data_IF_635408793856
#
_entry.id   IF_635408793856
#
_cell.length_a   1.000
_cell.length_b   1.000
_cell.length_c   1.000
_cell.angle_alpha   90.00
_cell.angle_beta   90.00
_cell.angle_gamma   90.00
#
_symmetry.space_group_name_H-M   'P 1'
#
loop_
_entity.id
_entity.type
_entity.pdbx_description
1 polymer ?
#
# COMPACT_ATOMS: atom_id res chain seq x y z
N UNK A 1 -7.78 8.12 59.47
CA UNK A 1 -7.08 6.62 58.69
C UNK A 1 -8.22 5.96 57.77
N UNK A 2 -8.92 6.29 57.01
CA UNK A 2 -9.55 6.00 55.63
C UNK A 2 -9.11 6.91 54.75
N UNK A 3 -8.77 7.91 54.56
CA UNK A 3 -7.75 8.66 53.58
C UNK A 3 -6.61 7.64 52.92
N UNK A 4 -6.18 7.43 53.57
CA UNK A 4 -4.39 6.31 53.11
C UNK A 4 -4.97 5.19 52.58
N UNK A 5 -6.20 4.08 52.76
CA UNK A 5 -6.68 3.34 52.45
C UNK A 5 -7.00 3.22 50.79
N UNK A 6 -7.64 4.30 50.48
CA UNK A 6 -8.12 4.83 48.97
C UNK A 6 -7.10 5.21 47.97
N UNK A 7 -6.26 6.18 48.36
CA UNK A 7 -4.44 6.09 47.62
C UNK A 7 -4.10 4.92 47.01
N UNK A 8 -4.27 3.74 48.38
CA UNK A 8 -3.28 2.77 47.61
C UNK A 8 -4.09 1.62 47.24
N UNK A 9 -5.14 1.53 46.95
CA UNK A 9 -6.04 1.00 46.15
C UNK A 9 -5.88 1.40 45.06
N UNK A 10 -5.86 2.66 44.77
CA UNK A 10 -5.94 3.29 43.53
C UNK A 10 -4.34 3.14 42.88
N UNK A 11 -3.65 3.18 43.51
CA UNK A 11 -2.08 3.41 42.57
C UNK A 11 -2.18 1.62 42.42
N UNK A 12 -2.89 1.07 42.94
CA UNK A 12 -2.21 -1.12 43.05
C UNK A 12 -3.17 -0.99 41.56
N UNK A 13 -4.30 -0.19 41.53
CA UNK A 13 -5.26 -0.18 40.51
C UNK A 13 -4.97 0.01 38.55
N UNK A 14 -4.04 1.59 39.38
CA UNK A 14 -3.48 1.78 37.89
C UNK A 14 -2.23 1.15 37.74
N UNK A 15 -1.31 0.33 38.65
CA UNK A 15 -0.16 -0.40 38.24
C UNK A 15 -0.51 -1.68 37.40
N UNK A 16 -1.70 -2.08 38.29
CA UNK A 16 -2.10 -3.49 37.46
C UNK A 16 -2.64 -3.44 36.15
N UNK A 17 -3.32 -1.90 35.72
CA UNK A 17 -3.44 -1.34 34.36
C UNK A 17 -3.07 -1.15 33.43
N UNK A 18 -1.98 -0.35 33.98
CA UNK A 18 -0.65 0.09 33.43
C UNK A 18 0.08 -1.46 32.84
N UNK A 19 0.73 -2.12 34.04
CA UNK A 19 1.25 -3.65 33.69
C UNK A 19 0.63 -4.37 32.28
N UNK A 20 -0.64 -4.54 32.54
CA UNK A 20 -1.81 -4.99 31.59
C UNK A 20 -1.14 -4.62 30.13
N UNK A 21 -1.40 -3.05 29.95
CA UNK A 21 -1.64 -2.33 28.39
C UNK A 21 0.12 -2.67 28.47
N UNK A 22 0.93 -2.84 28.79
CA UNK A 22 2.52 -2.59 28.49
C UNK A 22 2.51 -4.43 28.15
N UNK A 23 2.23 -5.52 28.80
CA UNK A 23 1.95 -6.76 28.50
C UNK A 23 0.91 -7.12 26.79
N UNK A 24 0.17 -6.45 26.97
CA UNK A 24 -0.88 -6.19 25.50
C UNK A 24 0.28 -5.57 24.40
N UNK A 25 0.87 -4.27 24.59
CA UNK A 25 1.89 -3.86 23.52
C UNK A 25 2.85 -4.94 23.34
N UNK A 26 3.67 -5.47 24.24
CA UNK A 26 4.40 -6.52 24.08
C UNK A 26 4.48 -7.35 22.93
N UNK A 27 3.35 -7.93 23.24
CA UNK A 27 2.69 -8.91 22.30
C UNK A 27 2.28 -8.52 21.15
N UNK A 28 1.78 -7.48 21.14
CA UNK A 28 1.34 -6.88 19.53
C UNK A 28 2.80 -6.60 18.90
N UNK A 29 3.36 -5.63 19.52
CA UNK A 29 4.89 -5.34 19.02
C UNK A 29 6.05 -6.77 18.51
N UNK A 30 5.73 -7.60 19.24
CA UNK A 30 6.64 -9.33 19.06
C UNK A 30 6.07 -9.91 17.82
N UNK A 31 4.58 -9.55 17.63
CA UNK A 31 3.63 -10.23 16.62
C UNK A 31 4.68 -9.57 15.32
N UNK A 32 4.13 -8.01 15.15
CA UNK A 32 4.60 -7.45 13.98
C UNK A 32 5.85 -7.30 14.01
N UNK A 33 6.81 -7.67 14.58
CA UNK A 33 8.37 -7.35 14.56
C UNK A 33 8.39 -9.06 13.32
N UNK A 34 8.09 -10.09 13.80
CA UNK A 34 8.45 -11.29 13.29
C UNK A 34 7.43 -11.13 11.54
N UNK A 35 6.19 -10.50 11.39
CA UNK A 35 5.40 -10.90 9.95
C UNK A 35 5.24 -9.87 9.20
N UNK A 36 6.20 -8.44 9.68
CA UNK A 36 5.50 -7.20 8.70
C UNK A 36 5.57 -6.70 7.70
N UNK A 37 7.23 -7.71 7.84
CA UNK A 37 8.03 -7.50 6.48
C UNK A 37 7.35 -8.03 5.42
N UNK A 38 7.28 -9.69 5.53
CA UNK A 38 6.26 -10.49 4.86
C UNK A 38 5.37 -10.07 4.44
N UNK A 39 4.44 -9.83 5.32
CA UNK A 39 2.78 -8.93 5.29
C UNK A 39 3.36 -7.92 3.62
N UNK A 40 3.72 -6.60 4.14
CA UNK A 40 3.99 -6.11 3.32
C UNK A 40 4.23 -5.95 1.68
N UNK A 41 5.78 -6.96 1.68
CA UNK A 41 5.84 -7.40 0.33
C UNK A 41 4.77 -8.64 -0.15
N UNK A 42 4.57 -9.34 0.65
CA UNK A 42 3.21 -10.12 -0.01
C UNK A 42 2.30 -9.26 -0.28
N UNK A 43 1.74 -8.04 0.02
CA UNK A 43 0.80 -7.29 -0.40
C UNK A 43 1.27 -6.79 -1.85
N UNK A 44 2.41 -6.15 -1.83
CA UNK A 44 2.91 -5.02 -3.03
C UNK A 44 3.02 -6.95 -3.80
N UNK A 45 3.69 -7.46 -4.05
CA UNK A 45 3.41 -8.61 -4.28
C UNK A 45 2.36 -9.10 -5.71
N UNK A 46 1.21 -9.27 -4.82
CA UNK A 46 -0.18 -9.43 -5.28
C UNK A 46 -0.47 -8.03 -6.19
N UNK A 47 0.01 -7.13 -5.89
CA UNK A 47 -0.57 -6.09 -6.50
C UNK A 47 0.45 -5.78 -7.80
N UNK A 48 1.81 -5.85 -7.72
CA UNK A 48 2.72 -6.40 -8.77
C UNK A 48 2.61 -7.30 -9.90
N UNK A 49 1.93 -8.66 -9.21
CA UNK A 49 0.82 -9.59 -10.12
C UNK A 49 -0.31 -8.99 -10.95
N UNK A 50 -1.27 -7.96 -10.52
CA UNK A 50 -2.78 -7.73 -10.94
C UNK A 50 -2.20 -6.60 -12.05
N UNK A 51 -0.73 -5.85 -11.78
CA UNK A 51 -0.13 -4.65 -12.41
C UNK A 51 -0.05 -5.96 -13.58
N UNK A 52 0.72 -6.85 -13.83
CA UNK A 52 0.97 -7.21 -14.85
C UNK A 52 0.18 -8.04 -15.74
N UNK A 53 -0.98 -8.74 -15.29
CA UNK A 53 -1.91 -9.58 -15.48
C UNK A 53 -2.84 -8.35 -16.64
N UNK A 54 -3.45 -6.68 -15.48
CA UNK A 54 -4.50 -6.47 -16.73
C UNK A 54 -3.75 -5.23 -17.56
N UNK A 55 -2.25 -5.27 -17.47
CA UNK A 55 -1.63 -4.90 -17.74
C UNK A 55 -1.35 -5.22 -19.57
N UNK A 56 -1.10 -6.95 -19.13
CA UNK A 56 -1.15 -7.83 -20.60
C UNK A 56 -2.54 -7.80 -21.17
N UNK A 57 -3.23 -7.94 -20.51
CA UNK A 57 -4.48 -8.00 -20.90
C UNK A 57 -5.46 -7.03 -21.56
N UNK A 58 -4.99 -5.90 -21.39
CA UNK A 58 -5.15 -4.16 -22.08
C UNK A 58 -4.18 -4.65 -23.50
N UNK A 59 -3.13 -4.56 -23.50
CA UNK A 59 -2.51 -4.33 -24.40
C UNK A 59 -2.80 -5.18 -25.99
N UNK A 60 -3.14 -6.99 -24.65
CA UNK A 60 -4.23 -7.63 -26.16
C UNK A 60 -5.63 -7.05 -26.44
N UNK A 61 -5.98 -6.18 -25.87
CA UNK A 61 -7.46 -5.75 -26.09
C UNK A 61 -7.01 -4.86 -26.60
N UNK A 62 -6.46 -3.97 -26.68
CA UNK A 62 -6.55 -2.48 -27.60
C UNK A 62 -5.57 -2.65 -29.07
N UNK A 63 -4.99 -3.97 -29.13
CA UNK A 63 -4.21 -4.27 -30.73
C UNK A 63 -5.48 -4.69 -31.71
N UNK A 64 -6.26 -5.55 -30.51
CA UNK A 64 -7.51 -6.03 -31.21
C UNK A 64 -8.71 -5.47 -31.49
N UNK A 65 -9.10 -4.32 -30.80
CA UNK A 65 -10.38 -3.59 -30.26
C UNK A 65 -10.57 -3.19 -32.51
N UNK A 66 -12.12 -3.35 -32.49
CA UNK A 66 -12.41 -3.02 -33.49
C UNK A 66 -13.71 -1.08 -33.20
N UNK A 67 -13.37 -0.67 -33.25
CA UNK A 67 -13.57 0.78 -32.76
C UNK A 67 -15.14 0.91 -33.28
N UNK A 68 -15.40 0.46 -34.60
CA UNK A 68 -16.00 1.18 -35.31
C UNK A 68 -17.73 -0.12 -34.94
N UNK A 69 -17.26 -1.63 -34.36
CA UNK A 69 -17.99 -2.43 -33.77
C UNK A 69 -19.40 -1.81 -32.85
N UNK A 70 -18.76 -0.59 -32.19
CA UNK A 70 -19.45 -0.08 -31.02
C UNK A 70 -20.81 0.92 -31.91
N UNK A 71 -22.23 0.79 -30.81
CA UNK A 71 -23.19 1.47 -31.22
C UNK A 71 -23.00 3.13 -30.71
N UNK A 72 -22.08 2.88 -29.55
CA UNK A 72 -22.26 4.78 -28.89
C UNK A 72 -20.99 4.64 -28.46
N UNK A 73 -20.47 5.57 -28.16
CA UNK A 73 -19.22 6.31 -27.63
C UNK A 73 -18.94 6.04 -25.94
N UNK A 74 -20.79 5.86 -25.38
CA UNK A 74 -20.71 5.11 -24.14
C UNK A 74 -20.40 3.77 -24.29
N UNK A 75 -20.52 2.91 -24.83
CA UNK A 75 -20.38 1.24 -24.84
C UNK A 75 -18.87 1.47 -24.86
N UNK A 76 -18.15 1.67 -26.45
CA UNK A 76 -16.49 2.09 -26.68
C UNK A 76 -15.95 2.31 -25.38
N UNK A 77 -16.33 3.55 -24.61
CA UNK A 77 -15.50 4.10 -23.57
C UNK A 77 -15.42 3.43 -22.23
N UNK A 78 -16.72 2.89 -22.38
CA UNK A 78 -17.01 1.88 -20.87
C UNK A 78 -15.76 -0.24 -21.52
N UNK A 79 -15.76 -0.01 -23.12
CA UNK A 79 -14.79 -1.12 -22.80
C UNK A 79 -13.02 -1.46 -23.00
N UNK A 80 -13.10 0.33 -23.22
CA UNK A 80 -11.87 0.69 -23.34
C UNK A 80 -11.26 1.59 -22.06
N UNK A 81 -11.95 1.46 -21.49
CA UNK A 81 -11.72 2.04 -19.68
C UNK A 81 -11.41 0.78 -18.76
N UNK A 82 -12.30 -0.03 -18.79
CA UNK A 82 -12.49 -1.25 -18.09
C UNK A 82 -10.89 -1.76 -17.73
N UNK A 83 -10.80 -1.86 -16.43
CA UNK A 83 -9.40 -2.13 -15.45
C UNK A 83 -8.60 -1.37 -15.47
N UNK A 84 -8.63 -0.29 -16.15
CA UNK A 84 -7.97 0.82 -15.89
C UNK A 84 -8.01 1.25 -14.46
N UNK A 85 -8.97 1.38 -13.94
CA UNK A 85 -9.25 2.06 -12.28
C UNK A 85 -8.74 0.80 -11.14
N UNK A 86 -8.11 -0.20 -11.64
CA UNK A 86 -7.78 -0.84 -10.71
C UNK A 86 -5.94 -0.91 -11.05
N UNK A 87 -5.55 -0.55 -12.00
CA UNK A 87 -4.17 0.47 -11.88
C UNK A 87 -4.39 1.57 -10.99
N UNK A 88 -4.68 2.21 -11.76
CA UNK A 88 -5.13 3.43 -10.97
C UNK A 88 -5.25 3.81 -9.44
N UNK A 89 -5.88 1.96 -8.81
CA UNK A 89 -5.47 2.07 -7.44
C UNK A 89 -4.63 1.77 -6.92
N UNK A 90 -3.81 0.47 -7.91
CA UNK A 90 -2.13 0.15 -7.08
C UNK A 90 -1.66 1.30 -7.13
N UNK A 91 -1.60 1.97 -8.34
CA UNK A 91 -0.24 3.10 -8.16
C UNK A 91 -0.25 4.64 -7.30
N UNK A 92 -2.07 4.86 -7.34
CA UNK A 92 -1.82 5.18 -5.98
C UNK A 92 -1.68 5.06 -4.96
N UNK A 93 -2.02 3.66 -4.26
CA UNK A 93 -2.00 3.21 -2.95
C UNK A 93 -0.61 2.47 -2.56
N UNK A 94 0.12 1.68 -3.90
CA UNK A 94 1.44 1.28 -3.61
C UNK A 94 2.37 2.10 -2.56
N UNK A 95 2.80 3.07 -2.78
CA UNK A 95 3.67 4.02 -2.16
C UNK A 95 3.12 4.08 -0.36
N UNK A 96 1.82 3.93 -0.50
CA UNK A 96 1.27 4.10 0.60
C UNK A 96 1.48 2.86 2.15
N UNK A 97 1.56 2.08 0.76
CA UNK A 97 1.82 0.34 1.67
C UNK A 97 3.27 0.13 2.14
N UNK A 98 3.92 0.53 1.43
CA UNK A 98 5.43 0.55 0.99
C UNK A 98 5.38 2.05 2.51
N UNK A 99 5.21 3.02 2.75
CA UNK A 99 5.11 3.95 3.46
C UNK A 99 4.69 3.53 5.31
N UNK A 100 3.72 2.39 4.93
CA UNK A 100 3.24 1.95 6.05
C UNK A 100 4.26 1.13 7.15
N UNK A 101 5.05 0.46 5.90
CA UNK A 101 6.01 -0.88 6.26
C UNK A 101 7.70 0.05 7.08
N UNK A 102 7.60 1.35 6.29
CA UNK A 102 8.81 1.73 7.00
C UNK A 102 8.38 2.63 8.37
N UNK A 103 7.27 3.41 8.58
CA UNK A 103 6.77 3.42 9.94
C UNK A 103 6.70 2.50 10.77
N UNK A 104 6.09 1.50 10.51
CA UNK A 104 6.05 0.31 11.52
C UNK A 104 7.37 -0.20 11.55
N UNK A 105 8.46 -0.10 11.00
CA UNK A 105 10.34 -0.89 10.93
C UNK A 105 10.33 0.05 11.96
N UNK A 106 10.37 1.31 11.58
CA UNK A 106 10.75 2.58 12.57
C UNK A 106 10.38 2.14 14.52
N UNK A 107 8.95 2.30 14.10
CA UNK A 107 8.06 2.05 15.35
C UNK A 107 8.95 0.74 16.13
N UNK A 108 9.33 -0.45 15.74
CA UNK A 108 9.61 -1.29 16.23
C UNK A 108 10.92 -1.71 16.53
N UNK A 109 12.02 -0.47 15.60
CA UNK A 109 13.55 -0.35 16.27
C UNK A 109 13.37 0.73 17.49
N UNK A 110 12.67 1.54 17.61
CA UNK A 110 12.55 2.22 18.82
C UNK A 110 12.32 1.44 19.95
N UNK A 111 11.40 0.54 19.97
CA UNK A 111 10.53 -0.57 20.60
C UNK A 111 11.98 -1.03 21.13
N UNK A 112 12.52 -1.68 20.12
CA UNK A 112 13.10 -2.64 20.81
C UNK A 112 14.61 -2.02 21.46
N UNK A 113 15.17 -0.75 21.06
CA UNK A 113 15.55 0.10 21.23
C UNK A 113 15.52 0.44 23.41
N UNK A 114 14.10 0.49 23.18
CA UNK A 114 13.78 1.06 24.67
C UNK A 114 13.57 -0.16 25.58
N UNK A 115 13.29 -1.55 25.15
CA UNK A 115 13.59 -2.75 26.17
C UNK A 115 15.08 -3.07 26.45
N UNK A 116 15.81 -3.02 25.51
CA UNK A 116 17.32 -3.38 25.13
C UNK A 116 18.39 -2.61 26.84
N UNK A 117 17.43 -1.39 27.21
CA UNK A 117 18.16 -0.20 28.36
C UNK A 117 19.65 -0.02 28.15
N UNK A 118 19.98 0.09 26.41
CA UNK A 118 21.14 1.04 26.33
C UNK A 118 20.66 1.27 24.67
N UNK A 119 21.78 2.18 23.99
CA UNK A 119 21.43 2.74 22.67
C UNK A 119 23.06 1.74 22.05
N UNK A 120 21.96 1.25 21.09
CA UNK A 120 23.20 0.18 20.27
C UNK A 120 23.29 1.44 19.04
N UNK A 121 23.51 1.70 18.82
CA UNK A 121 23.60 2.67 17.74
C UNK A 121 23.60 2.16 15.86
N UNK A 122 24.57 1.02 16.43
CA UNK A 122 24.43 0.10 14.96
C UNK A 122 23.04 -0.71 14.43
N UNK A 123 22.50 -0.77 16.11
CA UNK A 123 21.29 -1.94 15.75
C UNK A 123 20.14 -0.80 14.84
N UNK A 124 20.23 0.34 15.61
CA UNK A 124 19.67 1.77 15.21
C UNK A 124 19.60 1.21 14.16
N UNK A 125 20.69 1.71 13.14
CA UNK A 125 21.39 2.01 12.03
C UNK A 125 20.46 0.78 11.21
N UNK A 126 20.94 -0.32 11.03
CA UNK A 126 20.36 -1.69 10.88
C UNK A 126 19.07 -1.60 10.56
N UNK A 127 18.02 -1.41 12.11
CA UNK A 127 16.52 -1.21 11.54
C UNK A 127 16.19 -0.20 10.67
N UNK A 128 16.54 0.56 10.75
CA UNK A 128 16.18 2.33 10.30
C UNK A 128 16.42 1.68 8.55
N UNK A 129 17.44 1.21 7.95
CA UNK A 129 17.61 0.70 6.71
C UNK A 129 17.02 -0.57 6.03
N UNK A 130 16.49 -1.21 7.04
CA UNK A 130 15.10 -2.45 7.06
C UNK A 130 13.88 -2.37 6.64
N UNK A 131 13.75 -0.92 7.60
CA UNK A 131 12.51 -0.20 7.45
C UNK A 131 12.05 1.16 5.63
N UNK A 132 13.39 1.36 5.55
CA UNK A 132 13.29 1.93 4.43
C UNK A 132 13.30 1.25 2.91
N UNK A 133 13.52 -0.20 3.03
CA UNK A 133 13.92 -1.09 1.96
C UNK A 133 11.88 -1.65 1.69
N UNK A 134 10.87 -1.03 2.38
CA UNK A 134 9.20 -1.53 2.42
C UNK A 134 8.85 -0.35 1.36
N UNK A 135 9.75 0.95 1.58
CA UNK A 135 8.63 2.52 0.62
C UNK A 135 9.63 1.86 -0.57
N UNK A 136 10.94 1.85 -0.69
CA UNK A 136 11.05 1.27 -1.74
C UNK A 136 10.93 0.45 -2.79
N UNK A 137 10.51 -1.32 -2.27
CA UNK A 137 9.19 -1.57 -2.84
C UNK A 137 8.31 -1.06 -3.18
N UNK A 138 7.17 -0.40 -2.57
CA UNK A 138 6.22 0.31 -2.93
C UNK A 138 6.08 1.18 -4.28
N UNK A 139 7.64 2.42 -4.22
CA UNK A 139 7.75 3.12 -5.35
C UNK A 139 7.97 2.29 -6.35
N UNK A 140 9.04 1.14 -6.49
CA UNK A 140 9.09 -0.18 -7.64
C UNK A 140 7.84 -0.57 -7.90
N UNK A 141 6.56 -1.16 -7.36
CA UNK A 141 5.46 -1.44 -8.07
C UNK A 141 4.86 0.29 -9.12
N UNK A 142 4.56 1.51 -7.70
CA UNK A 142 4.14 2.29 -8.22
C UNK A 142 4.61 3.08 -9.60
N UNK A 143 5.49 3.28 -9.91
CA UNK A 143 6.36 4.41 -10.58
C UNK A 143 5.66 3.52 -12.13
N UNK A 144 6.18 2.37 -12.50
CA UNK A 144 5.89 1.67 -13.11
C UNK A 144 4.46 1.56 -13.72
N UNK A 145 3.64 1.26 -12.50
CA UNK A 145 2.56 1.24 -12.79
C UNK A 145 1.84 2.85 -12.80
N UNK A 146 1.87 4.04 -12.91
CA UNK A 146 1.83 5.27 -13.34
C UNK A 146 1.94 5.49 -14.61
N UNK A 147 2.93 4.81 -15.12
CA UNK A 147 3.67 5.29 -16.50
C UNK A 147 2.89 4.49 -17.62
N UNK A 148 2.31 2.58 -17.13
CA UNK A 148 1.57 2.16 -18.08
C UNK A 148 0.06 2.62 -18.02
N UNK A 149 -0.40 2.85 -16.79
CA UNK A 149 -1.43 3.71 -16.72
C UNK A 149 -1.55 5.22 -17.50
N UNK A 150 -1.00 6.03 -17.71
CA UNK A 150 -1.17 6.86 -18.44
C UNK A 150 -0.65 6.75 -19.99
N UNK A 151 -0.20 5.92 -20.16
CA UNK A 151 0.19 5.62 -21.91
C UNK A 151 -1.51 4.82 -21.95
N UNK A 152 -1.76 4.06 -21.45
CA UNK A 152 -3.50 3.32 -21.49
C UNK A 152 -4.33 4.75 -21.70
N UNK A 153 -4.00 5.52 -20.39
CA UNK A 153 -5.27 6.53 -21.02
C UNK A 153 -4.84 7.50 -22.17
N UNK A 154 -3.67 7.66 -22.41
CA UNK A 154 -3.69 8.20 -23.77
C UNK A 154 -4.03 7.72 -25.21
N UNK A 155 -4.22 6.52 -24.79
CA UNK A 155 -4.46 5.81 -25.90
C UNK A 155 -5.99 5.47 -26.06
N UNK A 156 -6.75 5.47 -24.88
CA UNK A 156 -8.07 5.51 -24.91
C UNK A 156 -8.62 7.00 -25.90
N UNK A 157 -8.18 7.81 -24.69
CA UNK A 157 -8.23 9.45 -25.80
C UNK A 157 -8.15 9.47 -27.42
N UNK A 158 -7.22 8.69 -28.05
CA UNK A 158 -6.93 9.15 -29.00
C UNK A 158 -7.78 7.91 -30.25
N UNK A 159 -8.25 6.71 -29.27
CA UNK A 159 -9.44 5.96 -30.27
C UNK A 159 -10.96 6.67 -29.79
N UNK A 160 -11.06 6.93 -28.82
CA UNK A 160 -12.42 8.15 -28.75
C UNK A 160 -12.32 8.78 -29.70
N UNK A 161 -11.24 9.80 -29.62
CA UNK A 161 -11.47 11.09 -30.62
C UNK A 161 -11.28 10.25 -31.90
N UNK A 162 -10.67 9.33 -32.18
CA UNK A 162 -10.81 8.83 -33.92
C UNK A 162 -12.42 8.47 -33.83
N UNK A 163 -12.90 7.92 -33.34
CA UNK A 163 -14.42 7.15 -33.00
C UNK A 163 -15.32 8.36 -33.39
N UNK A 164 -15.04 9.43 -32.51
CA UNK A 164 -15.66 11.14 -32.78
C UNK A 164 -15.31 11.92 -34.05
N UNK A 165 -14.59 11.28 -34.89
CA UNK A 165 -13.92 12.24 -36.00
C UNK A 165 -14.79 11.33 -37.25
N UNK A 166 -14.31 10.20 -36.99
CA UNK A 166 -15.53 9.13 -38.18
C UNK A 166 -16.85 9.39 -38.44
N UNK A 167 -17.68 9.61 -36.88
CA UNK A 167 -19.18 9.57 -36.83
C UNK A 167 -19.68 10.86 -37.39
N UNK A 168 -18.73 12.27 -36.70
CA UNK A 168 -19.06 13.63 -36.99
C UNK A 168 -18.72 13.71 -38.81
N UNK A 169 -18.24 13.28 -39.66
CA UNK A 169 -18.49 13.04 -41.46
C UNK A 169 -19.70 12.31 -42.04
N UNK A 170 -20.58 11.71 -41.23
CA UNK A 170 -21.50 11.09 -41.79
C UNK A 170 -23.00 11.83 -41.19
#
# INVERSE_FOLDING_TARGET
>A
MYYFSYNYIDINYQYSYNHAQILKIRGIMELLKHNIDYIIIGILGVMSFFVLWYTIERIIFYSRVNINSYKNIEELDGALTKNLTTLYIIYSNAPYIGLLGTVTGIMITFYDMGMAGGIDTKSIMIGLSLALKATAFGLLVAIPTLMIYNGFVRKVDVMINRYKAKNASK
#
